data_IF_950946704939
#
_entry.id   IF_950946704939
#
_cell.length_a   1.000
_cell.length_b   1.000
_cell.length_c   1.000
_cell.angle_alpha   90.00
_cell.angle_beta   90.00
_cell.angle_gamma   90.00
#
_symmetry.space_group_name_H-M   'P 1'
#
loop_
_entity.id
_entity.type
_entity.pdbx_description
1 polymer ?
#
# COMPACT_ATOMS: atom_id res chain seq x y z
N UNK A 1 -7.24 9.58 -6.31
CA UNK A 1 -7.42 7.43 -6.64
C UNK A 1 -8.19 7.40 -8.02
N UNK A 2 -7.55 6.85 -8.95
CA UNK A 2 -8.40 6.48 -10.60
C UNK A 2 -8.71 5.02 -10.26
N UNK A 3 -9.92 4.70 -10.20
CA UNK A 3 -10.83 3.09 -10.29
C UNK A 3 -10.80 2.50 -10.98
N UNK A 4 -9.85 2.94 -12.39
CA UNK A 4 -9.20 2.46 -13.45
C UNK A 4 -8.74 1.03 -13.28
N UNK A 5 -8.38 -0.36 -12.33
CA UNK A 5 -8.67 -1.55 -12.51
C UNK A 5 -7.25 -1.65 -11.44
N UNK A 6 -7.62 -2.81 -10.56
CA UNK A 6 -6.15 -3.31 -9.27
C UNK A 6 -5.83 -3.97 -10.21
N UNK A 7 -4.23 -3.00 -10.66
CA UNK A 7 -3.39 -3.53 -11.14
C UNK A 7 -2.30 -3.60 -10.05
N UNK A 8 -0.86 -4.09 -10.08
CA UNK A 8 -0.17 -4.22 -9.32
C UNK A 8 1.04 -3.26 -9.51
N UNK A 9 0.95 -2.27 -8.25
CA UNK A 9 2.57 -0.80 -7.94
C UNK A 9 3.53 -1.85 -7.87
N UNK A 10 4.54 -2.17 -8.76
CA UNK A 10 5.57 -2.70 -8.51
C UNK A 10 6.78 -1.74 -7.97
N UNK A 11 7.27 -1.45 -6.91
CA UNK A 11 8.69 -1.03 -6.24
C UNK A 11 10.04 -0.78 -8.17
N UNK A 12 10.35 0.03 -7.96
CA UNK A 12 11.82 0.14 -8.69
C UNK A 12 12.58 -0.44 -7.99
N UNK A 13 13.28 -1.45 -8.61
CA UNK A 13 14.71 -2.23 -7.93
C UNK A 13 15.34 -1.79 -6.70
N UNK A 14 15.48 -0.74 -6.78
CA UNK A 14 16.17 0.01 -5.76
C UNK A 14 15.65 1.18 -4.85
N UNK A 15 13.94 1.09 -5.05
CA UNK A 15 13.07 2.02 -3.91
C UNK A 15 12.19 0.92 -2.91
N UNK A 16 12.50 -0.01 -3.36
CA UNK A 16 11.77 -1.27 -2.89
C UNK A 16 11.80 -1.15 -1.48
N UNK A 17 10.94 -1.22 0.11
CA UNK A 17 11.59 -0.88 1.27
C UNK A 17 12.23 -1.87 1.77
N UNK A 18 13.13 -1.51 2.82
CA UNK A 18 14.45 -2.71 3.51
C UNK A 18 13.25 -2.92 4.91
N UNK A 19 12.65 -3.62 5.12
CA UNK A 19 11.70 -3.38 6.40
C UNK A 19 12.38 -4.35 7.39
N UNK A 20 12.79 -4.11 9.02
CA UNK A 20 13.93 -4.77 9.85
C UNK A 20 12.77 -5.32 10.36
N UNK A 21 13.05 -6.30 11.07
CA UNK A 21 12.23 -6.87 12.83
C UNK A 21 11.96 -6.24 13.39
N UNK A 22 10.82 -6.70 13.30
CA UNK A 22 9.61 -5.96 14.03
C UNK A 22 9.00 -4.94 13.93
N UNK A 23 9.10 -4.47 12.32
CA UNK A 23 8.37 -3.52 11.56
C UNK A 23 6.93 -3.64 11.40
N UNK A 24 6.39 -2.87 11.73
CA UNK A 24 4.13 -2.97 11.79
C UNK A 24 3.83 -2.21 10.33
N UNK A 25 3.43 -2.62 9.53
CA UNK A 25 2.43 -2.34 8.45
C UNK A 25 1.30 -1.88 9.25
N UNK A 26 0.63 -0.51 8.97
CA UNK A 26 -0.58 0.15 8.96
C UNK A 26 -1.26 0.56 7.35
N UNK A 27 -2.20 -0.22 7.39
CA UNK A 27 -3.25 -0.02 6.46
C UNK A 27 -4.56 1.11 6.70
N UNK A 28 -4.88 2.06 5.76
CA UNK A 28 -5.69 2.95 6.36
C UNK A 28 -6.35 3.27 5.33
N UNK A 29 -7.72 2.99 4.92
CA UNK A 29 -8.62 3.03 3.99
C UNK A 29 -9.59 4.00 4.65
N UNK A 30 -9.98 4.84 3.63
CA UNK A 30 -11.33 6.05 3.52
C UNK A 30 -12.09 5.32 2.70
N UNK A 31 -13.10 5.50 3.16
CA UNK A 31 -14.69 5.80 2.34
C UNK A 31 -15.59 6.87 2.27
N UNK A 32 -15.71 7.46 1.72
CA UNK A 32 -16.48 8.71 1.28
C UNK A 32 -17.83 8.59 0.33
N UNK A 33 -18.94 8.46 2.32
CA UNK A 33 -20.44 8.07 1.71
C UNK A 33 -20.90 9.70 2.02
N UNK A 34 -20.25 10.29 1.76
CA UNK A 34 -20.99 12.40 1.49
C UNK A 34 -21.70 12.36 0.54
N UNK A 35 -22.60 12.91 0.66
CA UNK A 35 -23.39 13.75 -0.61
C UNK A 35 -22.54 14.35 -1.76
N UNK A 36 -21.15 14.90 -1.73
CA UNK A 36 -20.48 15.41 -2.21
C UNK A 36 -19.79 14.56 -3.78
N UNK A 37 -19.58 13.37 -2.73
CA UNK A 37 -19.22 12.36 -3.67
C UNK A 37 -19.89 11.71 -5.17
N UNK A 38 -19.57 12.40 -6.39
CA UNK A 38 -20.07 12.01 -7.76
C UNK A 38 -20.31 10.77 -7.90
N UNK A 39 -19.83 9.39 -7.15
CA UNK A 39 -19.77 8.04 -7.65
C UNK A 39 -20.62 7.59 -6.46
N UNK A 40 -20.56 8.20 -4.99
CA UNK A 40 -21.87 7.73 -4.79
C UNK A 40 -23.34 7.54 -4.91
N UNK A 41 -24.30 6.45 -5.35
CA UNK A 41 -24.95 6.74 -5.95
C UNK A 41 -26.47 7.07 -5.12
N UNK A 42 -26.31 6.34 -3.83
CA UNK A 42 -27.35 7.54 -2.34
C UNK A 42 -26.46 7.40 -1.57
N UNK A 43 -25.89 8.53 -1.09
CA UNK A 43 -25.48 8.87 0.43
C UNK A 43 -26.35 8.95 2.06
N UNK A 44 -27.62 8.50 1.50
CA UNK A 44 -28.69 8.43 2.68
C UNK A 44 -28.67 6.91 3.47
N UNK A 45 -28.36 5.78 2.14
CA UNK A 45 -28.12 4.07 2.83
C UNK A 45 -27.07 4.18 3.61
N UNK A 46 -27.21 3.07 4.26
CA UNK A 46 -26.04 2.45 4.90
C UNK A 46 -25.25 2.24 4.31
N UNK A 47 -23.87 2.40 3.80
CA UNK A 47 -22.42 2.01 3.40
C UNK A 47 -21.61 1.59 4.36
N UNK A 48 -21.29 0.26 4.01
CA UNK A 48 -20.31 -0.32 5.09
C UNK A 48 -20.08 -1.97 4.18
N UNK A 49 -19.21 -2.46 5.13
CA UNK A 49 -18.55 -3.48 4.55
C UNK A 49 -19.21 -5.06 4.50
N UNK A 50 -19.14 -5.28 3.19
CA UNK A 50 -19.94 -6.87 2.55
C UNK A 50 -19.35 -7.03 1.25
N UNK A 51 -20.33 -8.15 1.04
CA UNK A 51 -19.89 -8.82 -0.44
C UNK A 51 -20.52 -8.86 -1.57
N UNK A 52 -21.41 -8.05 -1.31
CA UNK A 52 -22.33 -7.55 -2.75
C UNK A 52 -21.65 -6.11 -3.36
N UNK A 53 -22.47 -5.99 -4.29
CA UNK A 53 -21.85 -4.84 -5.37
C UNK A 53 -21.95 -3.90 -4.98
N UNK A 54 -22.63 -3.63 -4.13
CA UNK A 54 -23.30 -2.47 -3.63
C UNK A 54 -23.00 -1.95 -1.66
N UNK A 55 -21.90 -2.56 -1.75
CA UNK A 55 -21.14 -2.99 0.08
C UNK A 55 -19.53 -2.32 -0.54
N UNK A 56 -19.18 -1.60 0.78
CA UNK A 56 -17.80 -1.38 -0.04
C UNK A 56 -16.85 -2.60 0.98
N UNK A 57 -15.38 -2.26 0.40
CA UNK A 57 -14.20 -3.29 0.60
C UNK A 57 -13.26 -2.52 0.99
N UNK A 58 -12.27 -2.57 1.98
CA UNK A 58 -10.85 -2.28 1.99
C UNK A 58 -9.77 -3.48 1.78
N UNK A 59 -9.03 -3.54 1.08
CA UNK A 59 -8.35 -4.79 0.94
C UNK A 59 -6.80 -4.30 0.06
N UNK A 60 -5.86 -4.78 1.25
CA UNK A 60 -4.79 -4.68 0.25
C UNK A 60 -3.54 -5.82 0.03
N UNK A 61 -3.32 -6.04 -1.36
CA UNK A 61 -2.70 -7.10 -1.63
C UNK A 61 -0.92 -7.05 -1.53
N UNK A 62 -0.25 -7.48 -0.73
CA UNK A 62 1.34 -7.36 -0.49
C UNK A 62 2.13 -8.66 -0.78
N UNK A 63 2.95 -8.55 -1.86
CA UNK A 63 4.38 -9.14 -2.11
C UNK A 63 5.32 -9.02 -0.91
N UNK A 64 5.67 -9.91 -0.25
CA UNK A 64 7.06 -9.40 1.00
C UNK A 64 8.11 -10.65 0.23
N UNK A 65 8.98 -10.12 0.28
CA UNK A 65 10.09 -11.32 -0.01
C UNK A 65 10.97 -11.03 1.31
N UNK A 66 11.35 -11.85 2.10
CA UNK A 66 12.14 -12.32 3.01
C UNK A 66 13.59 -12.90 2.90
N UNK A 67 14.83 -12.04 3.66
CA UNK A 67 15.98 -11.87 3.32
C UNK A 67 16.38 -12.31 5.01
N UNK A 68 17.52 -13.07 4.58
CA UNK A 68 18.25 -13.24 6.31
C UNK A 68 19.01 -12.01 6.39
N UNK A 69 19.50 -11.92 7.59
CA UNK A 69 20.63 -10.71 8.06
C UNK A 69 21.47 -10.58 7.53
N UNK A 70 22.68 -11.69 7.44
CA UNK A 70 23.67 -11.50 6.04
C UNK A 70 23.19 -10.46 4.43
N UNK A 71 22.10 -10.21 3.81
CA UNK A 71 21.23 -10.10 3.02
C UNK A 71 20.82 -8.89 3.02
N UNK A 72 20.05 -8.60 4.12
CA UNK A 72 19.65 -7.38 4.65
C UNK A 72 20.86 -6.25 4.64
N UNK A 73 21.42 -6.76 5.80
CA UNK A 73 22.43 -5.71 6.41
C UNK A 73 23.72 -5.43 5.01
N UNK A 74 23.54 -6.26 4.08
CA UNK A 74 24.38 -6.12 2.49
C UNK A 74 23.41 -4.96 1.78
N UNK A 75 22.14 -4.85 1.82
CA UNK A 75 21.32 -3.77 1.11
C UNK A 75 21.17 -2.94 2.00
N UNK A 76 21.25 -2.80 2.99
CA UNK A 76 21.21 -1.55 3.67
C UNK A 76 22.72 -0.94 3.51
N UNK A 77 23.59 -1.21 3.51
CA UNK A 77 24.94 -0.46 3.64
C UNK A 77 25.17 -0.15 1.61
N UNK A 78 24.42 -0.91 0.69
CA UNK A 78 24.62 -0.57 -0.16
C UNK A 78 23.48 0.07 -0.95
N UNK A 79 22.34 0.88 -0.19
CA UNK A 79 21.60 1.76 -0.01
C UNK A 79 22.25 3.47 0.80
N UNK A 80 22.83 2.90 1.54
CA UNK A 80 23.64 4.45 2.14
C UNK A 80 24.84 4.90 1.47
N UNK A 81 25.55 4.16 1.03
CA UNK A 81 26.84 4.32 -0.26
C UNK A 81 26.74 5.05 -1.17
N UNK A 82 25.38 4.60 -1.91
CA UNK A 82 24.46 5.20 -3.06
C UNK A 82 23.79 6.51 -2.95
N UNK A 83 23.49 7.12 -1.42
CA UNK A 83 22.79 8.01 -0.84
C UNK A 83 24.06 9.22 -0.91
N UNK A 84 25.33 8.39 -0.10
CA UNK A 84 26.62 9.40 0.20
C UNK A 84 27.35 9.91 -1.15
N UNK A 85 27.04 9.20 -2.28
CA UNK A 85 27.77 9.65 -3.68
C UNK A 85 26.77 10.14 -4.45
N UNK A 86 25.15 10.80 -3.87
CA UNK A 86 24.04 11.49 -4.80
C UNK A 86 24.49 12.94 -4.19
N UNK A 87 25.13 13.07 -2.91
CA UNK A 87 25.53 14.99 -2.19
C UNK A 87 26.91 15.09 -2.71
#
# INVERSE_FOLDING_TARGET
FNFNWHVNYIYADDAAPLLPAGTVLHMIGIHDNTAANPHNPDPTVWAGFGERSVDDMLQVWLDVVYLDDAEFNRLVEERKAKTSHAK
#
